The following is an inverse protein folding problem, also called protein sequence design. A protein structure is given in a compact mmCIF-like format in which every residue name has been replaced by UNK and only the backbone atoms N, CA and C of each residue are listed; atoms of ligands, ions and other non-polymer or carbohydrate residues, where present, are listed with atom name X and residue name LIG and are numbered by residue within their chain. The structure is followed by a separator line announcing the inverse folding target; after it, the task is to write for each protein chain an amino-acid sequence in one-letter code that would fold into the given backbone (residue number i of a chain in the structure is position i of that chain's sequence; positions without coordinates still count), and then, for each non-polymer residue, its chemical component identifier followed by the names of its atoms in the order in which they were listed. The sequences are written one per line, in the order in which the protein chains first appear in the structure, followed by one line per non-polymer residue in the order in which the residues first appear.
data_IF_656776178119
#
_entry.id   IF_656776178119
#
_cell.length_a   1.000
_cell.length_b   1.000
_cell.length_c   1.000
_cell.angle_alpha   90.00
_cell.angle_beta   90.00
_cell.angle_gamma   90.00
#
_symmetry.space_group_name_H-M   'P 1'
#
loop_
_entity.id
_entity.type
_entity.pdbx_description
1 polymer ?
#
# COMPACT_ATOMS: atom_id res chain seq x y z
N UNK A 1 -43.28 69.61 46.53
CA UNK A 1 -41.89 70.51 45.96
C UNK A 1 -40.76 69.33 46.00
N UNK A 2 -40.40 69.67 44.73
CA UNK A 2 -39.09 69.51 44.45
C UNK A 2 -38.03 67.56 44.06
N UNK A 3 -38.15 67.14 43.29
CA UNK A 3 -36.70 66.69 42.85
C UNK A 3 -36.17 65.47 42.90
N UNK A 4 -36.37 64.45 41.96
CA UNK A 4 -35.58 63.56 41.38
C UNK A 4 -34.71 62.74 41.59
N UNK A 5 -34.21 61.38 40.71
CA UNK A 5 -33.66 59.84 41.56
C UNK A 5 -32.49 59.81 41.11
N UNK A 6 -31.65 58.37 41.19
CA UNK A 6 -30.68 57.83 40.41
C UNK A 6 -31.19 56.25 41.56
N UNK A 7 -31.54 55.16 40.69
CA UNK A 7 -31.13 54.02 40.23
C UNK A 7 -31.48 52.31 41.12
N UNK A 8 -31.91 51.64 40.80
CA UNK A 8 -31.97 50.08 40.53
C UNK A 8 -32.63 49.06 40.23
N UNK A 9 -32.55 48.96 39.10
CA UNK A 9 -33.08 47.09 39.16
C UNK A 9 -34.25 46.94 38.16
N UNK A 10 -33.26 46.49 36.89
CA UNK A 10 -34.29 45.46 36.15
C UNK A 10 -35.94 45.65 35.44
N UNK A 11 -35.82 45.62 34.09
CA UNK A 11 -36.55 44.34 33.24
C UNK A 11 -36.94 44.34 32.02
N UNK A 12 -36.30 43.39 31.44
CA UNK A 12 -37.26 42.93 30.20
C UNK A 12 -36.78 44.07 28.99
N UNK A 13 -36.11 44.01 28.10
CA UNK A 13 -35.78 44.38 26.82
C UNK A 13 -35.82 43.01 25.65
N UNK A 14 -37.15 43.13 24.93
CA UNK A 14 -37.72 42.73 23.64
C UNK A 14 -37.30 43.57 22.60
N UNK A 15 -36.23 43.37 21.81
CA UNK A 15 -35.75 44.57 20.35
C UNK A 15 -35.41 43.41 19.44
N UNK A 16 -36.66 42.80 18.80
CA UNK A 16 -36.42 42.05 17.25
C UNK A 16 -35.59 42.93 16.53
N UNK A 17 -34.19 42.53 16.09
CA UNK A 17 -33.56 43.51 15.01
C UNK A 17 -33.89 43.37 13.66
N UNK A 18 -34.55 44.00 12.69
CA UNK A 18 -35.10 44.09 11.72
C UNK A 18 -34.51 43.17 10.53
N UNK A 19 -34.85 42.38 9.60
CA UNK A 19 -34.44 41.91 8.38
C UNK A 19 -33.70 42.45 7.48
N UNK A 20 -32.29 42.35 7.30
CA UNK A 20 -31.28 42.62 6.23
C UNK A 20 -31.45 42.01 4.90
N UNK A 21 -32.58 42.75 3.70
CA UNK A 21 -32.68 42.17 2.65
C UNK A 21 -31.59 41.76 1.23
N UNK A 22 -30.72 41.17 2.27
CA UNK A 22 -29.26 40.80 0.81
C UNK A 22 -29.16 38.90 1.22
N UNK A 23 -29.27 38.50 0.30
CA UNK A 23 -29.04 36.83 0.18
C UNK A 23 -27.91 37.51 -0.20
N UNK A 24 -26.47 37.14 -0.06
CA UNK A 24 -25.44 36.70 -0.57
C UNK A 24 -25.50 35.67 -1.54
N UNK A 25 -26.28 35.73 -2.71
CA UNK A 25 -26.22 34.44 -3.54
C UNK A 25 -24.58 34.09 -3.98
N UNK A 26 -24.30 33.46 -3.39
CA UNK A 26 -23.22 32.40 -3.37
C UNK A 26 -23.42 31.28 -4.88
N UNK A 27 -22.68 31.52 -5.98
CA UNK A 27 -23.38 30.77 -7.24
C UNK A 27 -23.20 29.15 -6.64
N UNK A 28 -24.66 28.84 -7.37
CA UNK A 28 -24.61 27.16 -6.63
C UNK A 28 -23.33 26.67 -7.34
N UNK A 29 -22.96 26.89 -8.84
CA UNK A 29 -22.08 26.42 -9.46
C UNK A 29 -20.26 26.14 -8.74
N UNK A 30 -20.46 27.16 -7.73
CA UNK A 30 -19.10 26.86 -6.81
C UNK A 30 -19.25 25.54 -5.74
N UNK A 31 -20.73 25.10 -5.37
CA UNK A 31 -20.65 23.97 -4.81
C UNK A 31 -20.82 22.72 -5.76
N UNK A 32 -20.92 23.16 -6.96
CA UNK A 32 -20.92 21.95 -7.84
C UNK A 32 -19.41 21.44 -8.27
N UNK A 33 -18.33 22.64 -8.21
CA UNK A 33 -17.03 22.27 -8.19
C UNK A 33 -16.26 21.87 -6.57
N UNK A 34 -16.96 21.82 -6.02
CA UNK A 34 -15.96 21.30 -4.86
C UNK A 34 -16.21 20.16 -4.16
N UNK A 35 -17.51 19.23 -5.14
CA UNK A 35 -17.53 17.83 -5.21
C UNK A 35 -16.96 16.97 -6.33
N UNK A 36 -16.17 17.23 -7.16
CA UNK A 36 -15.38 17.06 -8.02
C UNK A 36 -14.15 16.98 -7.98
N UNK A 37 -13.52 16.97 -6.80
CA UNK A 37 -12.53 16.24 -6.72
C UNK A 37 -12.97 14.78 -6.81
N UNK A 38 -12.95 14.48 -7.95
CA UNK A 38 -12.93 12.98 -8.19
C UNK A 38 -11.62 12.53 -8.47
N UNK A 39 -11.08 12.54 -6.92
CA UNK A 39 -10.05 11.72 -6.97
C UNK A 39 -9.40 10.71 -8.24
N UNK A 40 -8.67 11.17 -8.59
CA UNK A 40 -8.46 10.04 -9.83
C UNK A 40 -8.26 8.44 -9.16
N UNK A 41 -9.33 8.13 -9.47
CA UNK A 41 -8.95 6.64 -9.01
C UNK A 41 -8.06 5.70 -9.65
N UNK A 42 -6.84 6.42 -9.81
CA UNK A 42 -5.87 5.97 -10.75
C UNK A 42 -5.53 4.39 -10.35
N UNK A 43 -5.80 3.46 -10.29
CA UNK A 43 -5.56 2.06 -10.03
C UNK A 43 -4.29 2.00 -9.77
N UNK A 44 -3.97 1.10 -8.85
CA UNK A 44 -2.38 1.19 -8.74
C UNK A 44 -1.73 0.71 -9.71
N UNK A 45 -0.56 0.88 -10.15
CA UNK A 45 -0.02 -0.13 -11.03
C UNK A 45 0.29 -1.38 -10.85
N UNK A 46 0.31 -2.55 -11.74
CA UNK A 46 1.12 -3.25 -11.32
C UNK A 46 2.08 -3.38 -10.42
N UNK A 47 2.83 -4.13 -9.50
CA UNK A 47 3.54 -3.88 -8.45
C UNK A 47 4.99 -4.69 -9.36
N UNK A 48 5.91 -4.14 -9.08
CA UNK A 48 7.25 -5.09 -9.44
C UNK A 48 7.24 -5.51 -8.27
N UNK A 49 8.72 -6.28 -8.57
CA UNK A 49 9.18 -7.53 -7.24
C UNK A 49 9.87 -5.98 -6.43
N UNK A 50 10.55 -5.11 -7.04
CA UNK A 50 10.74 -4.05 -6.01
C UNK A 50 10.17 -3.10 -5.09
N UNK A 51 8.68 -3.03 -5.35
CA UNK A 51 7.63 -2.60 -4.39
C UNK A 51 7.43 -3.43 -3.49
N UNK A 52 7.60 -4.93 -3.39
CA UNK A 52 7.53 -6.39 -3.09
C UNK A 52 7.94 -6.21 -1.78
N UNK A 53 10.19 -6.02 -2.36
CA UNK A 53 10.84 -5.90 -1.42
C UNK A 53 10.70 -4.88 -0.56
N UNK A 54 10.40 -3.60 -0.67
CA UNK A 54 10.16 -2.90 0.15
C UNK A 54 9.17 -2.81 1.62
N UNK A 55 8.35 -4.30 1.58
CA UNK A 55 7.24 -4.91 2.73
C UNK A 55 8.63 -6.24 3.26
N UNK A 56 8.83 -5.67 4.23
CA UNK A 56 9.69 -6.46 4.64
C UNK A 56 8.84 -7.88 5.73
N UNK A 57 7.76 -7.28 5.58
CA UNK A 57 6.70 -8.59 6.08
C UNK A 57 6.65 -9.67 5.16
N UNK A 58 5.84 -9.03 4.10
CA UNK A 58 5.99 -10.36 3.01
C UNK A 58 7.24 -10.94 2.49
N UNK A 59 8.32 -10.04 2.59
CA UNK A 59 9.29 -10.44 2.04
C UNK A 59 10.17 -11.88 3.15
N UNK A 60 9.75 -11.29 4.77
CA UNK A 60 9.94 -12.37 5.78
C UNK A 60 9.30 -14.41 5.15
N UNK A 61 8.42 -13.68 5.26
CA UNK A 61 7.25 -15.04 4.94
C UNK A 61 7.60 -15.77 3.52
N UNK A 62 7.97 -14.82 2.48
CA UNK A 62 8.70 -15.83 1.33
C UNK A 62 9.98 -16.27 1.47
N UNK A 63 10.59 -15.79 2.49
CA UNK A 63 11.99 -16.35 2.63
C UNK A 63 11.87 -17.68 3.22
N UNK A 64 10.50 -17.70 4.38
CA UNK A 64 10.42 -18.91 5.21
C UNK A 64 9.57 -20.18 4.28
N UNK A 65 9.21 -19.54 3.36
CA UNK A 65 8.64 -20.47 2.28
C UNK A 65 9.58 -21.04 1.23
N UNK A 66 10.43 -19.79 0.92
CA UNK A 66 11.31 -20.20 -0.53
C UNK A 66 12.77 -20.55 0.24
N UNK A 67 13.40 -20.40 0.99
CA UNK A 67 14.78 -20.78 1.36
C UNK A 67 15.16 -21.99 1.33
N UNK A 68 13.75 -22.82 2.67
CA UNK A 68 14.16 -24.10 2.78
C UNK A 68 14.86 -25.06 1.50
N UNK A 69 15.67 -25.74 1.34
CA UNK A 69 15.85 -27.06 0.48
C UNK A 69 15.21 -28.23 0.50
N UNK A 70 14.07 -28.62 0.50
CA UNK A 70 13.25 -29.71 0.30
C UNK A 70 13.40 -30.67 -0.55
N UNK A 71 13.74 -31.52 -1.06
CA UNK A 71 13.78 -32.48 -2.00
C UNK A 71 12.55 -32.12 -3.09
N UNK A 72 11.29 -32.66 -2.40
CA UNK A 72 9.89 -33.07 -2.87
C UNK A 72 9.84 -31.16 -2.90
N UNK A 73 9.70 -29.71 -2.15
CA UNK A 73 9.05 -28.78 -2.41
C UNK A 73 10.28 -27.68 -3.44
N UNK A 74 9.52 -27.40 -4.74
CA UNK A 74 9.95 -26.28 -5.36
C UNK A 74 10.26 -24.79 -4.95
N UNK A 75 11.63 -24.61 -4.75
CA UNK A 75 12.27 -23.98 -3.89
C UNK A 75 12.40 -22.61 -4.66
N UNK A 76 13.61 -21.55 -4.07
CA UNK A 76 14.07 -20.25 -4.87
C UNK A 76 15.11 -21.06 -5.87
N UNK A 77 15.60 -21.86 -5.67
CA UNK A 77 16.30 -22.16 -7.15
C UNK A 77 15.43 -23.06 -8.20
N UNK A 78 14.84 -23.68 -8.04
CA UNK A 78 13.82 -23.57 -9.27
C UNK A 78 13.31 -22.50 -9.95
N UNK A 79 12.83 -21.83 -8.93
CA UNK A 79 12.47 -20.62 -9.67
C UNK A 79 13.66 -19.54 -10.49
N UNK A 80 15.16 -19.53 -10.20
CA UNK A 80 15.83 -19.34 -10.04
C UNK A 80 16.60 -19.52 -11.83
N UNK A 81 16.65 -20.92 -11.37
CA UNK A 81 16.80 -21.54 -12.48
C UNK A 81 16.11 -21.46 -13.70
N UNK A 82 14.67 -20.98 -13.51
CA UNK A 82 13.18 -20.97 -14.45
C UNK A 82 13.75 -19.29 -15.10
N UNK A 83 14.38 -18.54 -14.72
CA UNK A 83 14.91 -17.47 -14.67
C UNK A 83 15.80 -16.92 -15.39
N UNK A 84 16.42 -17.95 -15.77
CA UNK A 84 17.61 -17.87 -16.55
C UNK A 84 19.61 -18.21 -15.31
N UNK A 85 19.37 -18.48 -14.08
CA UNK A 85 20.10 -18.35 -13.28
C UNK A 85 20.70 -19.90 -13.76
N UNK A 86 22.14 -19.74 -14.19
CA UNK A 86 22.80 -20.82 -14.45
C UNK A 86 23.40 -21.50 -13.16
N UNK A 87 23.68 -23.02 -13.35
CA UNK A 87 24.07 -24.01 -12.46
C UNK A 87 25.03 -23.12 -11.44
N UNK A 88 25.96 -22.70 -12.20
CA UNK A 88 26.95 -22.59 -11.17
C UNK A 88 26.86 -21.45 -10.16
N UNK A 89 26.11 -20.37 -11.03
CA UNK A 89 25.03 -19.41 -10.02
C UNK A 89 24.72 -19.82 -8.94
N UNK A 90 23.22 -20.75 -9.12
CA UNK A 90 22.74 -21.70 -8.33
C UNK A 90 23.86 -21.91 -7.02
N UNK A 91 24.75 -23.08 -7.52
CA UNK A 91 25.57 -23.37 -6.57
C UNK A 91 26.16 -22.36 -6.31
N UNK A 92 26.95 -21.30 -6.55
CA UNK A 92 27.13 -20.55 -5.50
C UNK A 92 26.37 -19.32 -4.66
N UNK A 93 25.65 -19.07 -5.47
CA UNK A 93 24.30 -18.73 -4.19
C UNK A 93 23.64 -19.65 -3.04
N UNK A 94 23.77 -20.58 -3.11
CA UNK A 94 23.47 -21.72 -2.34
C UNK A 94 24.41 -21.66 -0.95
N UNK A 95 26.18 -21.51 -1.04
CA UNK A 95 27.06 -21.46 -0.80
C UNK A 95 27.03 -20.52 0.31
N UNK A 96 26.60 -19.70 -0.42
CA UNK A 96 27.02 -18.01 -0.18
C UNK A 96 26.04 -17.76 1.35
N UNK A 97 24.64 -18.68 1.07
CA UNK A 97 23.48 -18.03 2.28
C UNK A 97 23.18 -19.17 2.60
N UNK A 98 24.15 -20.62 2.69
CA UNK A 98 24.19 -21.52 3.23
C UNK A 98 24.37 -21.61 5.18
N UNK A 99 23.33 -21.49 5.90
CA UNK A 99 23.11 -21.46 6.93
C UNK A 99 23.06 -20.01 7.53
N UNK A 100 23.57 -18.94 6.70
CA UNK A 100 23.16 -17.78 7.34
C UNK A 100 21.81 -17.14 7.70
N UNK A 101 21.81 -15.71 8.59
CA UNK A 101 20.68 -15.78 9.13
C UNK A 101 20.13 -14.38 8.40
N UNK A 102 21.61 -13.59 7.92
CA UNK A 102 21.27 -12.25 7.04
C UNK A 102 21.15 -12.62 6.07
N UNK A 103 21.40 -13.33 5.32
CA UNK A 103 21.76 -13.52 3.47
C UNK A 103 20.56 -14.40 3.21
N UNK A 104 19.53 -14.39 2.56
CA UNK A 104 18.93 -15.42 2.07
C UNK A 104 18.91 -15.65 0.32
N UNK A 105 18.98 -16.69 -0.31
CA UNK A 105 19.13 -16.70 -1.12
C UNK A 105 17.46 -16.93 -2.20
N UNK A 106 16.37 -16.85 -1.67
CA UNK A 106 15.07 -16.03 -2.01
C UNK A 106 15.25 -14.59 -2.15
N UNK A 107 15.68 -13.58 -1.33
CA UNK A 107 16.01 -12.26 -1.25
C UNK A 107 17.46 -11.95 -2.77
N UNK A 108 18.20 -12.39 -2.84
CA UNK A 108 18.95 -12.55 -3.86
C UNK A 108 18.24 -12.65 -4.93
N UNK A 109 17.52 -13.73 -5.05
CA UNK A 109 16.94 -14.31 -6.28
C UNK A 109 15.81 -12.84 -6.60
N UNK A 110 15.57 -12.38 -5.74
CA UNK A 110 14.42 -11.50 -5.46
C UNK A 110 14.75 -10.18 -6.14
N UNK A 111 16.19 -9.75 -5.76
CA UNK A 111 16.79 -8.58 -5.78
C UNK A 111 17.26 -8.51 -7.16
N UNK A 112 18.21 -9.57 -8.15
CA UNK A 112 18.24 -9.91 -9.34
C UNK A 112 17.18 -10.03 -10.61
N UNK A 113 16.43 -10.11 -9.87
CA UNK A 113 14.53 -9.68 -10.63
C UNK A 113 13.66 -8.47 -10.42
N UNK A 114 14.49 -7.67 -9.77
CA UNK A 114 13.65 -6.61 -9.32
C UNK A 114 12.65 -5.99 -10.35
N UNK A 115 13.52 -5.72 -11.25
CA UNK A 115 12.47 -5.17 -12.52
C UNK A 115 11.20 -6.17 -13.01
N UNK A 116 11.40 -7.31 -12.80
CA UNK A 116 9.80 -8.01 -13.13
C UNK A 116 8.94 -7.48 -12.14
N UNK A 117 8.19 -7.66 -12.85
CA UNK A 117 6.46 -7.69 -12.04
C UNK A 117 6.36 -8.58 -11.03
N UNK A 118 5.54 -8.52 -9.89
CA UNK A 118 4.75 -9.78 -9.14
C UNK A 118 3.85 -10.30 -9.96
N UNK A 119 2.90 -10.01 -11.23
CA UNK A 119 2.77 -11.19 -12.05
C UNK A 119 3.57 -12.32 -12.30
N UNK A 120 4.64 -11.70 -12.97
CA UNK A 120 5.43 -12.74 -13.62
C UNK A 120 5.95 -13.96 -12.32
N UNK A 121 6.21 -13.49 -11.34
CA UNK A 121 6.80 -13.84 -10.49
C UNK A 121 5.20 -15.03 -9.55
N UNK A 122 4.43 -14.59 -9.87
CA UNK A 122 3.04 -15.44 -9.86
C UNK A 122 2.73 -16.85 -10.24
N UNK A 123 3.34 -16.19 -12.01
CA UNK A 123 3.07 -17.35 -13.03
C UNK A 123 3.97 -18.46 -12.92
N UNK A 124 5.33 -17.88 -12.01
CA UNK A 124 6.19 -19.45 -12.09
C UNK A 124 5.64 -20.34 -10.59
N UNK A 125 4.85 -19.54 -9.49
CA UNK A 125 3.95 -19.82 -8.75
C UNK A 125 3.05 -20.78 -9.03
N UNK A 126 2.54 -20.60 -9.94
CA UNK A 126 1.41 -21.96 -10.96
C UNK A 126 2.55 -22.70 -11.85
N UNK A 127 3.34 -22.21 -12.65
CA UNK A 127 4.24 -23.56 -13.08
C UNK A 127 4.57 -24.50 -11.89
N UNK A 128 4.87 -23.94 -11.14
CA UNK A 128 5.78 -24.90 -10.02
C UNK A 128 4.40 -25.39 -8.69
N UNK A 129 3.19 -25.14 -9.27
CA UNK A 129 2.40 -25.10 -8.34
C UNK A 129 2.70 -24.72 -6.99
N UNK A 130 3.35 -23.70 -6.47
CA UNK A 130 3.40 -22.93 -5.18
C UNK A 130 2.19 -22.04 -5.08
N UNK A 131 1.33 -23.33 -4.24
CA UNK A 131 0.16 -22.09 -4.45
C UNK A 131 -0.29 -21.49 -3.01
N UNK A 132 0.43 -21.96 -1.94
CA UNK A 132 1.03 -21.51 -0.78
C UNK A 132 1.52 -19.96 -0.88
N UNK A 133 2.56 -19.89 -1.76
CA UNK A 133 3.08 -18.59 -2.08
C UNK A 133 2.25 -17.74 -2.87
N UNK A 134 1.67 -18.90 -4.36
CA UNK A 134 0.71 -17.82 -4.69
C UNK A 134 -0.32 -16.88 -4.15
N UNK A 135 -0.90 -17.70 -3.58
CA UNK A 135 -2.21 -17.24 -2.17
C UNK A 135 -1.40 -15.75 -1.56
N UNK A 136 -0.36 -15.96 -1.23
CA UNK A 136 0.29 -14.75 -0.26
C UNK A 136 0.71 -13.90 -1.23
N UNK A 137 1.27 -14.08 -2.42
CA UNK A 137 1.35 -12.80 -3.31
C UNK A 137 -0.17 -12.42 -3.79
N UNK A 138 -1.02 -12.85 -4.35
CA UNK A 138 -2.52 -12.45 -4.83
C UNK A 138 -2.90 -11.04 -3.71
N UNK A 139 -3.10 -12.41 -2.53
CA UNK A 139 -3.47 -11.56 -1.14
C UNK A 139 -2.47 -10.21 -1.43
N UNK A 140 -1.75 -10.05 -1.25
CA UNK A 140 -0.77 -8.93 -0.73
C UNK A 140 -1.10 -7.91 -2.11
N UNK A 141 -1.09 -7.94 -3.15
CA UNK A 141 -1.50 -7.33 -4.11
C UNK A 141 -2.38 -6.76 -4.29
N UNK A 142 -3.89 -7.75 -3.44
CA UNK A 142 -5.08 -7.11 -3.79
C UNK A 142 -4.89 -6.02 -2.35
N UNK A 143 -4.92 -6.66 -1.47
CA UNK A 143 -5.48 -6.08 0.00
C UNK A 143 -4.08 -4.75 0.00
N UNK A 144 -2.75 -4.82 0.25
CA UNK A 144 -1.64 -4.28 0.70
C UNK A 144 -1.07 -3.17 -0.41
N UNK A 145 -0.88 -3.82 -1.10
CA UNK A 145 -0.32 -2.93 -2.57
C UNK A 145 -1.18 -1.16 -3.00
N UNK A 146 -2.20 -1.23 -3.25
CA UNK A 146 -3.19 -0.06 -3.64
C UNK A 146 -2.61 0.89 -2.74
N UNK A 147 -3.03 0.25 -1.22
CA UNK A 147 -3.01 1.33 -0.24
C UNK A 147 -1.42 1.80 -0.06
N UNK A 148 -0.38 0.41 0.00
CA UNK A 148 1.09 1.23 -0.45
C UNK A 148 1.53 2.03 -1.34
N UNK A 149 0.95 2.31 -2.80
CA UNK A 149 1.29 2.74 -4.02
C UNK A 149 0.47 4.02 -3.46
N UNK A 150 -0.76 4.68 -3.11
CA UNK A 150 -1.49 5.75 -3.05
C UNK A 150 -0.45 6.32 -1.30
N UNK A 151 0.31 5.78 -0.68
CA UNK A 151 0.78 6.37 0.55
C UNK A 151 2.15 6.84 0.02
N UNK A 152 2.64 6.48 -1.30
CA UNK A 152 3.97 6.73 -1.47
C UNK A 152 4.13 8.17 -2.68
N UNK A 153 2.85 8.10 -3.50
CA UNK A 153 2.38 9.29 -4.81
C UNK A 153 1.33 9.53 -4.32
#
# INVERSE_FOLDING_TARGET
NLVQPVEDGAVGNSILPCPNPYPLDFPKELQFLNNQYEKCCCSAPPPKISDLMDDNDLLDLLRLKLDPNHCTVKNWKNFASRWGMSYDELTLLEHRTQGSMCHSPTQEFLLRNNHKTVTELTELCRVYQRIDVLRLLQRWMENDWPSRWQNAH
#
